data_IF_528311864841
#
_entry.id   IF_528311864841
#
_cell.length_a   1.000
_cell.length_b   1.000
_cell.length_c   1.000
_cell.angle_alpha   90.00
_cell.angle_beta   90.00
_cell.angle_gamma   90.00
#
_symmetry.space_group_name_H-M   'P 1'
#
loop_
_entity.id
_entity.type
_entity.pdbx_description
1 polymer ?
#
# COMPACT_ATOMS: atom_id res chain seq x y z
N UNK A 1 -12.45 1.26 22.69
CA UNK A 1 -10.79 0.80 22.23
C UNK A 1 -11.34 0.00 20.37
N UNK A 2 -10.58 0.36 19.52
CA UNK A 2 -11.32 -0.26 17.39
C UNK A 2 -11.50 -2.03 18.58
N UNK A 3 -12.77 -2.31 17.39
CA UNK A 3 -12.73 -3.77 17.30
C UNK A 3 -11.38 -4.51 16.81
N UNK A 4 -10.69 -3.71 15.94
CA UNK A 4 -9.59 -4.38 15.34
C UNK A 4 -8.27 -3.41 15.50
N UNK A 5 -7.08 -3.44 16.61
CA UNK A 5 -6.42 -2.81 16.48
C UNK A 5 -5.13 -3.01 15.63
N UNK A 6 -4.82 -4.24 15.57
CA UNK A 6 -3.90 -5.13 15.22
C UNK A 6 -3.97 -4.40 13.23
N UNK A 7 -4.97 -4.04 12.83
CA UNK A 7 -5.51 -3.44 11.22
C UNK A 7 -4.48 -2.14 10.91
N UNK A 8 -4.63 -1.09 12.09
CA UNK A 8 -3.65 -0.26 12.08
C UNK A 8 -2.34 -0.34 12.68
N UNK A 9 -1.62 0.64 12.08
CA UNK A 9 -0.26 0.63 12.14
C UNK A 9 0.30 2.09 12.71
N UNK A 10 0.73 2.74 13.49
CA UNK A 10 1.32 4.05 13.79
C UNK A 10 2.55 4.33 13.43
N UNK A 11 3.47 5.74 13.21
CA UNK A 11 4.72 5.79 12.59
C UNK A 11 5.70 5.01 13.95
N UNK A 12 5.55 5.04 14.87
CA UNK A 12 6.15 4.82 16.50
C UNK A 12 6.42 3.01 16.07
N UNK A 13 5.33 2.51 15.95
CA UNK A 13 4.86 0.94 15.71
C UNK A 13 6.00 0.51 14.46
N UNK A 14 5.87 1.37 13.78
CA UNK A 14 6.50 0.67 11.95
C UNK A 14 7.98 0.83 12.65
N UNK A 15 8.10 1.85 13.22
CA UNK A 15 9.92 2.22 13.36
C UNK A 15 10.89 0.98 14.33
N UNK A 16 9.48 1.06 15.38
CA UNK A 16 10.36 0.03 16.43
C UNK A 16 9.78 -1.56 15.42
N UNK A 17 9.28 -2.04 14.80
CA UNK A 17 9.15 -3.30 13.87
C UNK A 17 9.93 -3.32 13.07
N UNK A 18 10.60 -2.62 11.88
CA UNK A 18 11.46 -2.22 11.18
C UNK A 18 13.08 -2.87 11.80
N UNK A 19 12.56 -2.34 13.03
CA UNK A 19 14.01 -2.45 13.76
C UNK A 19 14.25 -3.74 14.59
N UNK A 20 13.08 -4.18 15.16
CA UNK A 20 13.06 -5.57 15.59
C UNK A 20 12.95 -6.97 14.45
N UNK A 21 12.20 -6.54 13.76
CA UNK A 21 11.92 -7.84 12.91
C UNK A 21 12.10 -7.75 11.36
N UNK A 22 13.32 -6.85 11.06
CA UNK A 22 13.51 -6.87 9.38
C UNK A 22 13.03 -7.30 8.37
N UNK A 23 13.42 -8.15 7.86
CA UNK A 23 12.87 -9.03 6.47
C UNK A 23 11.30 -9.68 6.91
N UNK A 24 10.68 -9.76 8.12
CA UNK A 24 9.58 -10.50 8.39
C UNK A 24 8.28 -9.52 8.10
N UNK A 25 8.74 -8.66 7.82
CA UNK A 25 7.21 -7.79 7.48
C UNK A 25 7.32 -6.92 6.23
N UNK A 26 6.53 -6.91 5.14
CA UNK A 26 6.59 -5.85 4.09
C UNK A 26 5.93 -4.99 4.09
N UNK A 27 6.30 -3.93 4.15
CA UNK A 27 5.94 -2.36 4.10
C UNK A 27 5.87 -2.15 2.37
N UNK A 28 4.82 -1.99 2.00
CA UNK A 28 4.48 -1.67 0.31
C UNK A 28 3.58 -0.48 0.20
N UNK A 29 4.89 0.39 -0.38
CA UNK A 29 4.04 1.37 -1.58
C UNK A 29 3.36 1.85 -2.48
N UNK A 30 1.95 1.91 -1.77
CA UNK A 30 1.21 2.04 -2.91
C UNK A 30 0.82 3.37 -3.86
N UNK A 31 1.81 4.35 -3.31
CA UNK A 31 1.81 5.72 -3.95
C UNK A 31 2.75 5.71 -5.86
N UNK A 32 2.39 6.13 -6.67
CA UNK A 32 3.31 6.46 -7.76
C UNK A 32 4.52 6.39 -7.80
N UNK A 33 4.89 5.96 -9.00
CA UNK A 33 6.45 5.14 -9.29
C UNK A 33 7.18 6.39 -9.01
N UNK A 34 6.83 8.24 -10.00
CA UNK A 34 6.79 9.32 -9.24
C UNK A 34 7.14 9.30 -7.58
N UNK A 35 6.05 9.24 -6.80
CA UNK A 35 5.88 9.61 -5.78
C UNK A 35 7.41 8.51 -5.26
N UNK A 36 7.49 7.32 -5.07
CA UNK A 36 8.11 6.18 -4.66
C UNK A 36 9.48 6.73 -4.86
N UNK A 37 10.23 7.25 -6.24
CA UNK A 37 11.35 7.70 -6.30
C UNK A 37 11.86 8.92 -5.80
N UNK A 38 10.48 9.73 -5.21
CA UNK A 38 10.77 10.60 -4.86
C UNK A 38 11.34 11.84 -6.31
N UNK A 39 10.50 11.81 -7.36
CA UNK A 39 10.67 12.94 -8.33
C UNK A 39 9.33 13.81 -7.89
N UNK A 40 8.15 13.40 -7.39
CA UNK A 40 7.47 14.52 -6.58
C UNK A 40 7.11 14.07 -5.46
N UNK A 41 6.32 14.54 -4.66
CA UNK A 41 5.63 14.53 -3.23
C UNK A 41 4.05 13.95 -3.79
N UNK A 42 3.51 14.21 -4.42
CA UNK A 42 1.86 13.60 -4.83
C UNK A 42 1.08 14.69 -4.29
N UNK A 43 1.41 16.04 -3.25
CA UNK A 43 0.29 16.38 -2.26
C UNK A 43 1.53 17.93 -2.37
N UNK A 44 0.33 18.79 -2.89
CA UNK A 44 1.14 20.11 -2.98
C UNK A 44 1.33 20.53 -1.10
N UNK A 45 1.04 20.05 -0.25
CA UNK A 45 0.82 20.37 1.34
C UNK A 45 2.33 19.44 1.98
N UNK A 46 2.59 18.41 1.39
CA UNK A 46 4.07 17.64 1.66
C UNK A 46 5.54 18.49 1.09
N UNK A 47 6.19 18.44 1.57
CA UNK A 47 7.16 19.16 1.69
C UNK A 47 8.69 18.82 1.23
N UNK A 48 8.89 17.23 1.38
CA UNK A 48 9.99 16.33 1.17
C UNK A 48 9.46 15.18 0.51
N UNK A 49 9.89 14.87 -0.61
CA UNK A 49 10.03 13.69 -1.67
C UNK A 49 10.76 12.62 -1.24
N UNK A 50 10.53 11.59 -1.79
CA UNK A 50 10.83 10.20 -1.02
C UNK A 50 10.25 9.51 -0.39
N UNK A 51 10.70 8.18 -0.06
CA UNK A 51 10.12 6.20 0.39
C UNK A 51 10.90 6.47 1.96
N UNK A 52 9.80 5.56 2.77
CA UNK A 52 10.49 4.86 3.79
C UNK A 52 11.75 4.02 3.14
N UNK A 53 12.81 3.96 3.89
CA UNK A 53 13.82 3.26 3.81
C UNK A 53 13.43 1.62 3.80
N UNK A 54 13.31 0.57 3.10
CA UNK A 54 13.12 -0.52 2.99
C UNK A 54 11.47 -0.73 1.77
N UNK A 55 10.80 0.29 2.17
CA UNK A 55 9.60 0.17 1.67
C UNK A 55 9.53 -0.10 -0.07
N UNK A 56 8.57 -1.32 -0.27
CA UNK A 56 8.45 -2.15 -1.83
C UNK A 56 7.17 -1.06 -2.51
N UNK A 57 8.00 -1.42 -3.55
CA UNK A 57 7.40 -0.23 -4.55
C UNK A 57 5.91 -1.62 -5.12
N UNK A 58 4.45 -0.78 -4.87
CA UNK A 58 3.74 -1.45 -5.76
C UNK A 58 3.49 -1.29 -7.18
N UNK A 59 4.05 -2.28 -8.26
CA UNK A 59 3.93 -2.13 -9.28
C UNK A 59 2.80 -2.08 -9.80
N UNK A 60 1.29 -1.63 -9.18
CA UNK A 60 0.00 -0.85 -10.10
C UNK A 60 0.09 0.01 -10.61
N UNK A 61 1.36 0.69 -9.80
CA UNK A 61 1.18 2.31 -10.44
C UNK A 61 0.26 3.46 -9.34
N UNK A 62 -0.06 2.94 -8.47
CA UNK A 62 -0.79 4.01 -7.99
C UNK A 62 -2.66 4.29 -7.85
N UNK A 63 -2.44 3.00 -8.83
CA UNK A 63 -4.29 2.64 -9.38
C UNK A 63 -5.14 2.60 -8.37
N UNK A 64 -5.21 2.73 -7.10
CA UNK A 64 -5.58 2.15 -5.71
C UNK A 64 -6.20 4.13 -5.53
N UNK A 65 -5.24 4.84 -5.81
CA UNK A 65 -5.40 6.35 -5.79
C UNK A 65 -6.48 6.84 -7.08
N UNK A 66 -6.25 5.92 -8.21
CA UNK A 66 -7.10 6.53 -9.43
C UNK A 66 -9.00 5.66 -9.20
N UNK A 67 -8.54 4.54 -8.72
CA UNK A 67 -10.14 4.33 -8.24
C UNK A 67 -10.69 5.21 -6.89
N UNK A 68 -9.85 5.93 -5.75
CA UNK A 68 -10.18 6.26 -4.92
C UNK A 68 -10.85 7.81 -5.35
N UNK A 69 -10.19 8.36 -6.28
CA UNK A 69 -10.69 9.38 -6.95
C UNK A 69 -11.47 9.42 -7.81
N UNK A 70 -12.55 8.56 -8.20
CA UNK A 70 -13.75 8.82 -8.49
C UNK A 70 -14.07 10.05 -9.10
N UNK A 71 -13.83 11.41 -8.58
CA UNK A 71 -13.99 12.54 -9.22
C UNK A 71 -13.76 13.32 -9.87
N UNK A 72 -12.02 12.61 -10.48
CA UNK A 72 -11.49 13.50 -11.45
C UNK A 72 -11.35 12.61 -12.94
N UNK A 73 -12.60 12.57 -13.37
CA UNK A 73 -12.71 12.54 -14.79
C UNK A 73 -14.13 12.78 -15.55
N UNK A 74 -14.56 13.34 -15.48
CA UNK A 74 -15.65 14.08 -16.57
C UNK A 74 -15.96 13.84 -17.55
N UNK A 75 -14.98 12.61 -17.98
CA UNK A 75 -14.57 11.69 -19.20
C UNK A 75 -14.95 10.68 -19.55
N UNK A 76 -16.08 10.32 -20.03
CA UNK A 76 -17.12 9.23 -19.84
C UNK A 76 -15.99 7.57 -20.14
N UNK A 77 -15.12 7.40 -19.73
CA UNK A 77 -14.11 6.72 -19.84
C UNK A 77 -14.70 5.82 -17.70
N UNK A 78 -15.25 4.89 -18.09
CA UNK A 78 -15.79 3.98 -16.87
C UNK A 78 -14.74 3.42 -16.75
N UNK A 79 -13.40 3.62 -15.48
CA UNK A 79 -12.68 3.02 -14.69
C UNK A 79 -13.40 1.41 -14.30
N UNK A 80 -12.69 0.73 -15.03
CA UNK A 80 -12.99 -0.56 -14.88
C UNK A 80 -11.83 -1.26 -13.43
N UNK A 81 -12.03 -1.27 -12.66
CA UNK A 81 -11.37 -2.22 -11.29
C UNK A 81 -11.02 -3.26 -12.11
N UNK A 82 -9.45 -3.39 -12.23
CA UNK A 82 -9.13 -4.62 -12.68
C UNK A 82 -9.25 -5.55 -12.23
N UNK A 83 -9.29 -6.87 -13.30
CA UNK A 83 -9.65 -8.23 -12.46
C UNK A 83 -7.74 -8.56 -11.87
N UNK A 84 -8.86 -9.83 -10.52
CA UNK A 84 -7.56 -10.28 -9.47
C UNK A 84 -6.24 -10.63 -10.04
N UNK A 85 -6.51 -11.38 -11.10
CA UNK A 85 -4.45 -11.71 -12.27
C UNK A 85 -4.08 -10.53 -12.67
N UNK A 86 -4.73 -9.45 -12.28
CA UNK A 86 -3.38 -8.30 -12.29
C UNK A 86 -3.09 -7.92 -11.33
N UNK A 87 -3.29 -8.02 -9.94
CA UNK A 87 -2.86 -7.66 -8.85
C UNK A 87 -1.82 -8.85 -8.42
N UNK A 88 -2.87 -10.10 -8.44
CA UNK A 88 -1.78 -11.19 -8.03
C UNK A 88 -0.40 -11.50 -9.13
N UNK A 89 -0.34 -11.07 -10.39
CA UNK A 89 0.98 -11.20 -10.97
C UNK A 89 1.73 -9.90 -10.95
N UNK A 90 1.34 -9.02 -10.52
CA UNK A 90 2.03 -7.61 -10.13
C UNK A 90 2.38 -7.92 -8.79
N UNK A 91 1.91 -8.41 -7.94
CA UNK A 91 2.44 -8.81 -6.20
C UNK A 91 3.32 -9.71 -6.16
N UNK A 92 3.23 -10.96 -7.19
CA UNK A 92 3.88 -12.11 -6.69
C UNK A 92 5.46 -11.56 -7.63
N UNK A 93 5.47 -10.50 -8.61
CA UNK A 93 6.69 -10.10 -9.06
C UNK A 93 7.82 -9.08 -7.76
N UNK A 94 6.54 -8.81 -6.76
CA UNK A 94 7.40 -8.36 -5.58
C UNK A 94 8.33 -8.95 -4.24
N UNK A 95 7.47 -10.65 -4.73
CA UNK A 95 7.44 -11.52 -3.81
C UNK A 95 5.97 -11.57 -3.11
N UNK A 96 4.96 -11.12 -3.37
CA UNK A 96 4.26 -11.41 -2.38
C UNK A 96 3.27 -12.35 -2.95
N UNK A 97 2.67 -13.21 -2.16
CA UNK A 97 2.16 -14.38 -2.99
C UNK A 97 1.20 -14.67 -1.55
N UNK A 98 0.05 -15.40 -1.76
CA UNK A 98 -0.81 -15.14 -0.27
C UNK A 98 -1.28 -16.69 -0.22
N UNK A 99 -0.82 -17.37 -1.06
CA UNK A 99 -0.89 -18.85 -0.81
C UNK A 99 0.24 -19.14 -0.13
N UNK A 100 1.36 -18.92 -0.34
CA UNK A 100 2.79 -19.12 0.37
C UNK A 100 2.74 -18.09 1.92
N UNK A 101 2.51 -16.77 1.66
CA UNK A 101 2.38 -16.01 2.88
C UNK A 101 3.72 -16.35 3.74
N UNK A 102 4.69 -15.95 3.24
CA UNK A 102 6.02 -16.01 3.59
C UNK A 102 6.22 -15.03 4.94
N UNK A 103 5.63 -13.71 5.14
CA UNK A 103 6.10 -12.96 5.91
C UNK A 103 4.92 -12.87 6.97
N UNK A 104 4.99 -12.15 8.43
CA UNK A 104 4.53 -12.02 9.74
C UNK A 104 3.56 -11.30 9.57
N UNK A 105 3.41 -9.99 8.56
CA UNK A 105 2.78 -8.88 8.22
C UNK A 105 3.34 -8.04 7.45
N UNK A 106 1.56 -7.91 6.22
CA UNK A 106 1.79 -6.75 5.49
C UNK A 106 1.11 -5.79 5.71
N UNK A 107 2.31 -4.13 5.15
CA UNK A 107 1.36 -3.26 5.50
C UNK A 107 1.60 -2.22 4.27
N UNK A 108 0.67 -1.84 4.27
CA UNK A 108 -0.07 -1.10 3.37
C UNK A 108 0.16 0.59 3.65
N UNK A 109 1.23 1.29 2.39
CA UNK A 109 1.48 2.26 3.23
C UNK A 109 0.63 3.49 1.80
N UNK A 110 0.39 4.76 1.82
CA UNK A 110 0.77 5.67 0.97
C UNK A 110 0.51 7.32 1.58
N UNK A 111 0.35 8.40 1.18
CA UNK A 111 1.18 9.70 1.73
C UNK A 111 -0.17 9.76 2.75
N UNK A 112 -1.05 9.48 3.06
CA UNK A 112 -2.32 9.81 4.41
C UNK A 112 -3.27 8.51 4.19
N UNK A 113 -2.99 7.46 4.32
CA UNK A 113 -3.47 6.31 4.40
C UNK A 113 -5.03 5.77 3.49
N UNK A 114 -5.24 6.41 2.83
CA UNK A 114 -6.54 6.77 1.50
C UNK A 114 -6.39 5.42 0.78
N UNK A 115 -5.21 5.85 0.06
CA UNK A 115 -4.63 4.66 -1.00
C UNK A 115 -4.88 3.17 -0.29
N UNK A 116 -3.90 3.34 0.48
CA UNK A 116 -3.50 2.59 1.55
C UNK A 116 -4.90 1.62 2.56
N UNK A 117 -5.64 1.86 2.37
CA UNK A 117 -6.74 1.19 2.92
C UNK A 117 -7.68 0.31 1.82
N UNK A 118 -7.29 0.88 0.72
CA UNK A 118 -8.14 0.19 -0.57
C UNK A 118 -7.42 -0.80 -1.17
N UNK A 119 -6.24 -0.53 -0.90
CA UNK A 119 -5.52 -2.04 -1.15
C UNK A 119 -5.35 -3.26 0.46
N UNK A 120 -5.43 -2.79 1.31
CA UNK A 120 -5.07 -3.36 2.72
C UNK A 120 -6.43 -4.39 2.44
N UNK A 121 -7.74 -3.42 2.07
CA UNK A 121 -9.37 -4.17 2.27
C UNK A 121 -9.01 -5.19 0.81
N UNK A 122 -8.16 -4.86 -0.47
CA UNK A 122 -8.07 -6.00 -1.51
C UNK A 122 -7.26 -7.27 -0.94
N UNK A 123 -6.49 -6.55 -0.56
CA UNK A 123 -5.18 -7.82 -0.19
C UNK A 123 -5.81 -8.68 0.94
N UNK A 124 -6.67 -8.44 1.48
CA UNK A 124 -7.75 -9.58 2.38
C UNK A 124 -8.69 -10.15 1.60
N UNK A 125 -9.30 -9.35 0.73
CA UNK A 125 -10.05 -10.46 -0.35
C UNK A 125 -9.29 -11.32 -1.35
N UNK A 126 -8.42 -10.68 -1.84
CA UNK A 126 -7.33 -12.24 -2.30
C UNK A 126 -6.76 -12.85 -0.99
N UNK A 127 -7.02 -12.77 -0.14
CA UNK A 127 -6.82 -14.07 1.15
C UNK A 127 -5.59 -13.68 1.72
N UNK A 128 -4.66 -12.53 1.94
CA UNK A 128 -3.80 -12.54 2.23
C UNK A 128 -4.03 -12.29 4.15
N UNK A 129 -3.15 -12.52 4.78
CA UNK A 129 -3.31 -12.59 6.27
C UNK A 129 -2.61 -11.43 6.75
N UNK A 130 -2.84 -10.86 7.98
CA UNK A 130 -2.05 -9.84 8.98
C UNK A 130 -2.08 -8.53 8.75
N UNK A 131 -2.74 -8.22 7.23
CA UNK A 131 -2.67 -6.90 6.67
C UNK A 131 -2.89 -5.87 7.66
N UNK A 132 -2.54 -4.59 7.08
CA UNK A 132 -2.33 -3.57 8.20
C UNK A 132 -2.23 -2.45 7.11
N UNK A 133 -2.97 -0.94 7.64
CA UNK A 133 -2.63 0.37 7.34
C UNK A 133 -1.88 0.68 8.01
N UNK A 134 -0.78 1.59 7.45
CA UNK A 134 0.31 2.35 7.96
C UNK A 134 -0.48 3.81 8.46
N UNK A 135 -1.53 4.22 8.99
CA UNK A 135 -1.52 5.65 9.10
C UNK A 135 -0.32 6.59 10.20
N UNK A 136 -0.46 7.59 9.08
CA UNK A 136 0.47 9.38 9.69
C UNK A 136 -0.03 9.58 10.93
#
# INVERSE_FOLDING_TARGET
MPLRPDTLMTCTALNEILNLHGNSIRLIDVRTLNEYIGKTTGYSYVKIAGRIKGAIYDQTDGIFGRISNQTAAYDNKTFIFPHSNYFQEKWLNIGLDSEVNSFSKLVFMCGTGWRASLAAIYAEYLGFKNVAVLDS
#
